data_IF_625613399772
#
_entry.id   IF_625613399772
#
_cell.length_a   1.000
_cell.length_b   1.000
_cell.length_c   1.000
_cell.angle_alpha   90.00
_cell.angle_beta   90.00
_cell.angle_gamma   90.00
#
_symmetry.space_group_name_H-M   'P 1'
#
loop_
_entity.id
_entity.type
_entity.pdbx_description
1 polymer ?
#
# COMPACT_ATOMS: atom_id res chain seq x y z
N UNK A 1 18.57 32.61 1.31
CA UNK A 1 17.75 32.84 -0.24
C UNK A 1 16.43 32.10 0.35
N UNK A 2 15.49 32.79 0.44
CA UNK A 2 14.07 32.27 0.67
C UNK A 2 13.66 31.73 -0.67
N UNK A 3 13.64 29.90 -0.59
CA UNK A 3 12.72 29.08 -1.42
C UNK A 3 11.52 29.35 -2.04
N UNK A 4 10.93 29.43 -2.96
CA UNK A 4 9.32 29.80 -3.28
C UNK A 4 9.05 28.85 -3.90
N UNK A 5 8.22 28.24 -3.23
CA UNK A 5 7.22 26.83 -3.97
C UNK A 5 5.86 27.26 -3.70
N UNK A 6 5.30 27.26 -4.63
CA UNK A 6 3.91 27.78 -5.35
C UNK A 6 3.25 25.95 -5.42
N UNK A 7 2.25 26.19 -5.23
CA UNK A 7 0.97 24.86 -5.40
C UNK A 7 -0.28 25.31 -5.87
N UNK A 8 -0.69 24.93 -7.09
CA UNK A 8 -1.89 24.94 -7.62
C UNK A 8 -2.76 23.67 -7.51
N UNK A 9 -4.31 23.62 -7.59
CA UNK A 9 -5.01 22.62 -7.53
C UNK A 9 -6.36 22.84 -8.18
N UNK A 10 -6.41 21.43 -9.17
CA UNK A 10 -8.06 22.00 -9.55
C UNK A 10 -8.86 20.59 -9.17
N UNK A 11 -10.21 20.95 -9.12
CA UNK A 11 -10.62 19.70 -8.35
C UNK A 11 -12.45 19.63 -9.32
N UNK A 12 -13.00 18.27 -9.30
CA UNK A 12 -13.90 18.39 -9.56
C UNK A 12 -15.17 18.33 -9.27
N UNK A 13 -16.60 18.00 -9.47
CA UNK A 13 -17.71 18.61 -8.65
C UNK A 13 -18.01 17.53 -7.52
N UNK A 14 -16.84 16.69 -7.24
CA UNK A 14 -17.41 15.71 -5.81
C UNK A 14 -15.98 16.07 -5.03
N UNK A 15 -15.37 17.35 -5.22
CA UNK A 15 -14.05 17.66 -4.56
C UNK A 15 -12.26 16.48 -4.41
N UNK A 16 -12.72 15.82 -5.82
CA UNK A 16 -11.59 14.99 -5.86
C UNK A 16 -10.42 15.89 -6.13
N UNK A 17 -9.22 15.77 -5.90
CA UNK A 17 -8.22 16.75 -6.68
C UNK A 17 -7.84 16.45 -8.09
N UNK A 18 -7.87 16.73 -9.10
CA UNK A 18 -7.92 16.31 -10.25
C UNK A 18 -6.55 16.58 -11.31
N UNK A 19 -6.04 17.93 -10.57
CA UNK A 19 -5.20 18.42 -10.89
C UNK A 19 -4.26 18.94 -9.97
N UNK A 20 -3.04 18.97 -9.47
CA UNK A 20 -2.00 19.55 -8.64
C UNK A 20 -0.98 19.69 -9.54
N UNK A 21 -0.19 21.22 -9.16
CA UNK A 21 0.62 21.79 -10.37
C UNK A 21 1.53 22.19 -8.75
N UNK A 22 2.89 21.51 -8.80
CA UNK A 22 4.06 22.37 -7.49
C UNK A 22 4.88 23.28 -8.80
N UNK A 23 5.06 24.29 -8.41
CA UNK A 23 6.61 25.20 -8.99
C UNK A 23 7.45 25.18 -7.76
N UNK A 24 8.54 24.53 -8.15
CA UNK A 24 10.03 24.64 -7.23
C UNK A 24 11.23 25.37 -8.24
N UNK A 25 11.05 26.98 -8.44
CA UNK A 25 12.34 27.47 -9.40
C UNK A 25 11.97 26.88 -10.53
N UNK A 26 13.21 26.44 -11.43
CA UNK A 26 13.14 25.97 -13.07
C UNK A 26 12.09 24.45 -12.86
N UNK A 27 11.88 24.06 -11.61
CA UNK A 27 11.14 22.52 -12.16
C UNK A 27 9.43 22.84 -11.83
N UNK A 28 8.78 21.98 -12.43
CA UNK A 28 7.44 21.98 -12.71
C UNK A 28 7.02 20.30 -11.96
N UNK A 29 6.23 20.16 -11.59
CA UNK A 29 5.86 18.68 -11.07
C UNK A 29 4.41 18.88 -11.63
N UNK A 30 3.70 18.12 -12.20
CA UNK A 30 1.99 18.30 -12.60
C UNK A 30 1.64 16.82 -12.16
N UNK A 31 0.91 16.48 -11.27
CA UNK A 31 -0.23 15.44 -10.58
C UNK A 31 -1.18 15.44 -11.77
N UNK A 32 -1.67 14.80 -12.37
CA UNK A 32 -3.33 14.54 -12.88
C UNK A 32 -4.01 13.32 -12.15
N UNK A 33 -5.57 12.95 -11.58
CA UNK A 33 -5.93 12.05 -11.10
C UNK A 33 -7.42 12.15 -11.83
N UNK A 34 -8.13 10.96 -12.31
CA UNK A 34 -9.07 10.57 -12.84
C UNK A 34 -9.80 9.29 -11.94
N UNK A 35 -10.80 9.81 -11.49
CA UNK A 35 -11.74 9.21 -10.19
C UNK A 35 -12.96 8.66 -10.95
N UNK A 36 -13.60 7.83 -9.84
CA UNK A 36 -15.16 7.08 -10.52
C UNK A 36 -15.75 7.45 -9.10
N UNK A 37 -17.02 7.27 -8.98
CA UNK A 37 -17.95 7.59 -8.32
C UNK A 37 -19.17 6.67 -8.36
N UNK A 38 -19.21 5.91 -7.43
CA UNK A 38 -20.43 5.19 -7.77
C UNK A 38 -21.65 5.38 -6.52
N UNK A 39 -22.67 6.66 -6.87
CA UNK A 39 -23.42 6.96 -5.83
C UNK A 39 -24.21 5.95 -5.40
N UNK A 40 -24.81 5.08 -6.06
CA UNK A 40 -25.82 3.58 -5.49
C UNK A 40 -25.15 2.88 -4.69
N UNK A 41 -24.03 2.87 -4.33
CA UNK A 41 -23.16 1.83 -3.09
C UNK A 41 -22.56 2.73 -2.26
N UNK A 42 -22.52 4.54 -2.83
CA UNK A 42 -21.52 5.20 -2.15
C UNK A 42 -20.19 4.96 -1.76
N UNK A 43 -20.05 4.29 -2.96
CA UNK A 43 -18.25 3.95 -3.64
C UNK A 43 -17.83 5.20 -3.99
N UNK A 44 -16.92 6.60 -3.36
CA UNK A 44 -16.74 7.61 -4.09
C UNK A 44 -15.32 8.19 -3.91
N UNK A 45 -14.75 9.00 -4.72
CA UNK A 45 -13.13 9.75 -4.52
C UNK A 45 -12.60 8.53 -4.98
N UNK A 46 -12.64 6.89 -5.81
CA UNK A 46 -11.90 5.99 -6.25
C UNK A 46 -11.13 6.68 -7.42
N UNK A 47 -9.70 6.20 -7.62
CA UNK A 47 -8.65 7.10 -8.45
C UNK A 47 -8.73 6.01 -9.30
N UNK A 48 -8.68 5.91 -10.48
CA UNK A 48 -8.47 4.96 -11.43
C UNK A 48 -7.33 4.91 -12.25
N UNK A 49 -6.70 6.89 -12.39
CA UNK A 49 -5.79 6.44 -13.02
C UNK A 49 -4.92 8.09 -12.32
N UNK A 50 -3.89 7.68 -12.42
CA UNK A 50 -2.99 8.91 -11.64
C UNK A 50 -1.51 9.13 -13.42
N UNK A 51 -1.28 10.17 -13.38
CA UNK A 51 -0.23 10.78 -14.14
C UNK A 51 0.48 11.91 -13.33
N UNK A 52 1.83 11.70 -13.28
CA UNK A 52 2.78 12.24 -12.55
C UNK A 52 4.22 12.68 -13.63
N UNK A 53 3.64 14.07 -14.24
CA UNK A 53 4.81 14.38 -14.91
C UNK A 53 5.77 15.81 -14.55
N UNK A 54 7.16 15.51 -14.48
CA UNK A 54 8.01 16.47 -14.12
C UNK A 54 9.03 16.85 -15.07
N UNK A 55 9.11 18.57 -14.93
CA UNK A 55 9.41 19.16 -16.31
C UNK A 55 10.59 20.05 -15.19
N UNK A 56 11.36 19.76 -16.30
CA UNK A 56 12.94 21.20 -16.01
C UNK A 56 13.81 21.33 -17.16
N UNK A 57 15.19 21.82 -17.04
CA UNK A 57 15.65 22.37 -17.87
C UNK A 57 16.10 21.36 -18.85
N UNK A 58 16.19 19.81 -18.52
CA UNK A 58 16.84 19.05 -19.37
C UNK A 58 15.44 17.82 -20.04
N UNK A 59 14.38 18.52 -19.79
CA UNK A 59 13.13 17.76 -20.52
C UNK A 59 12.16 17.47 -19.43
N UNK A 60 10.79 16.77 -20.05
CA UNK A 60 9.86 15.88 -19.25
C UNK A 60 9.92 15.02 -18.94
N UNK A 61 9.38 14.10 -17.74
CA UNK A 61 9.62 12.47 -17.60
C UNK A 61 7.95 12.29 -16.80
N UNK A 62 7.85 11.37 -17.57
CA UNK A 62 6.05 11.12 -17.01
C UNK A 62 6.14 9.78 -16.60
N UNK A 63 5.57 9.38 -15.30
CA UNK A 63 4.60 8.11 -15.27
C UNK A 63 3.26 8.13 -14.94
N UNK A 64 2.86 6.83 -15.20
CA UNK A 64 1.00 6.89 -15.13
C UNK A 64 1.26 5.83 -13.94
N UNK A 65 0.41 5.63 -13.39
CA UNK A 65 -0.49 4.25 -12.31
C UNK A 65 -2.05 4.16 -12.93
N UNK A 66 -2.30 3.32 -12.73
CA UNK A 66 -3.84 2.60 -13.07
C UNK A 66 -4.04 1.61 -11.44
N UNK A 67 -5.67 1.99 -11.21
CA UNK A 67 -6.01 1.45 -10.33
C UNK A 67 -7.66 0.60 -10.75
N UNK A 68 -7.81 -0.46 -10.41
CA UNK A 68 -9.17 -1.01 -10.51
C UNK A 68 -9.23 -1.04 -8.70
N UNK A 69 -10.80 -1.50 -9.19
CA UNK A 69 -11.31 -2.01 -7.33
C UNK A 69 -12.62 -3.24 -7.64
N UNK A 70 -13.04 -3.66 -6.70
CA UNK A 70 -14.22 -4.18 -6.38
C UNK A 70 -15.08 -3.43 -6.35
N UNK A 71 -16.20 -4.12 -7.91
CA UNK A 71 -17.63 -2.83 -7.43
C UNK A 71 -18.25 -3.17 -6.84
N UNK A 72 -18.21 -4.45 -5.77
CA UNK A 72 -19.24 -4.35 -4.63
C UNK A 72 -19.00 -3.91 -2.98
N UNK A 73 -17.38 -4.21 -2.96
CA UNK A 73 -16.61 -3.94 -1.71
C UNK A 73 -16.00 -2.36 -1.71
N UNK A 74 -15.86 -2.36 -3.43
CA UNK A 74 -14.28 -0.46 -3.37
C UNK A 74 -13.32 -1.10 -2.91
N UNK A 75 -12.47 -1.96 -2.85
CA UNK A 75 -11.70 -2.76 -2.64
C UNK A 75 -10.94 -2.81 -3.26
N UNK A 76 -9.54 -2.23 -3.37
CA UNK A 76 -8.75 -2.16 -4.40
C UNK A 76 -8.48 -3.61 -4.66
N UNK A 77 -7.98 -3.95 -6.09
CA UNK A 77 -7.92 -4.97 -6.53
C UNK A 77 -6.47 -5.49 -7.76
N UNK A 78 -6.59 -4.02 -8.21
CA UNK A 78 -5.07 -4.13 -8.94
C UNK A 78 -4.75 -2.67 -9.09
N UNK A 79 -3.53 -2.74 -9.06
CA UNK A 79 -2.42 -1.63 -9.36
C UNK A 79 -1.41 -1.52 -10.55
N UNK A 80 -1.68 -1.07 -11.46
CA UNK A 80 -0.48 -0.91 -12.91
C UNK A 80 0.50 0.21 -12.73
N UNK A 81 1.30 0.14 -12.18
CA UNK A 81 2.70 1.10 -12.40
C UNK A 81 3.48 1.17 -13.86
N UNK A 82 3.73 2.31 -14.06
CA UNK A 82 4.27 2.28 -15.80
C UNK A 82 3.59 1.50 -16.56
N UNK A 83 2.18 1.49 -16.84
CA UNK A 83 1.93 0.43 -18.23
C UNK A 83 2.59 0.70 -19.55
N UNK A 84 2.97 -0.33 -19.85
CA UNK A 84 3.89 -0.32 -21.09
C UNK A 84 5.11 -0.50 -21.00
N UNK A 85 5.98 0.14 -20.09
CA UNK A 85 6.95 0.21 -19.80
C UNK A 85 7.75 -0.97 -19.39
N UNK A 86 8.08 -1.97 -20.30
CA UNK A 86 8.95 -3.48 -19.80
C UNK A 86 9.80 -3.30 -18.92
N UNK A 87 10.56 -2.56 -18.68
CA UNK A 87 11.81 -2.48 -17.89
C UNK A 87 11.22 -1.50 -16.63
N UNK A 88 10.40 -1.12 -16.48
CA UNK A 88 9.54 -0.48 -14.80
C UNK A 88 8.47 -0.79 -14.57
N UNK A 89 8.13 -1.32 -15.24
CA UNK A 89 6.51 -1.43 -15.19
C UNK A 89 6.16 -2.78 -14.47
N UNK A 90 4.76 -2.73 -13.99
CA UNK A 90 4.29 -3.91 -13.24
C UNK A 90 3.28 -3.76 -13.01
N UNK A 91 2.46 -4.94 -12.94
CA UNK A 91 1.10 -5.33 -12.10
C UNK A 91 1.11 -6.05 -10.49
N UNK A 92 0.37 -5.65 -9.85
CA UNK A 92 0.40 -5.84 -8.24
C UNK A 92 -1.47 -6.00 -7.96
N UNK A 93 -1.59 -7.34 -7.90
CA UNK A 93 -2.64 -7.28 -7.25
C UNK A 93 -2.99 -8.31 -5.88
N UNK A 94 -3.88 -7.75 -5.43
CA UNK A 94 -4.70 -7.99 -3.97
C UNK A 94 -5.71 -9.13 -3.66
N UNK A 95 -5.84 -10.24 -2.83
CA UNK A 95 -6.81 -10.76 -2.30
C UNK A 95 -7.17 -10.60 -0.87
N UNK A 96 -8.51 -10.19 -0.83
CA UNK A 96 -8.65 -9.52 0.45
C UNK A 96 -9.85 -11.07 1.02
N UNK A 97 -9.79 -11.01 2.55
CA UNK A 97 -10.33 -12.00 3.21
C UNK A 97 -12.24 -11.10 3.33
N UNK A 98 -12.92 -11.72 3.77
CA UNK A 98 -13.89 -11.19 4.29
C UNK A 98 -14.68 -9.94 5.25
N UNK A 99 -13.39 -9.44 5.94
CA UNK A 99 -12.92 -8.07 6.48
C UNK A 99 -12.41 -7.01 5.80
N UNK A 100 -11.93 -7.52 4.83
CA UNK A 100 -11.58 -6.26 4.07
C UNK A 100 -9.89 -6.42 4.03
N UNK A 101 -9.20 -7.25 4.78
CA UNK A 101 -7.75 -7.04 5.04
C UNK A 101 -7.11 -8.25 3.58
N UNK A 102 -5.86 -7.42 3.31
CA UNK A 102 -5.38 -8.15 2.39
C UNK A 102 -4.49 -9.26 2.69
N UNK A 103 -5.11 -10.41 2.17
CA UNK A 103 -4.20 -11.80 2.22
C UNK A 103 -3.47 -12.55 1.84
N UNK A 104 -3.30 -11.85 0.07
CA UNK A 104 -2.51 -12.21 -0.83
C UNK A 104 -2.06 -11.10 -1.30
N UNK A 105 -1.00 -10.64 -1.67
CA UNK A 105 -0.40 -9.82 -2.85
C UNK A 105 0.44 -10.50 -3.94
N UNK A 106 0.65 -10.20 -4.85
CA UNK A 106 1.52 -10.86 -6.03
C UNK A 106 1.42 -9.57 -7.42
N UNK A 107 3.61 -8.71 -6.91
CA UNK A 107 3.29 -8.06 -8.12
C UNK A 107 4.16 -9.21 -9.23
N UNK A 108 3.98 -8.82 -10.06
CA UNK A 108 3.96 -8.79 -11.46
C UNK A 108 4.64 -8.04 -12.09
N UNK A 109 5.99 -8.77 -12.83
CA UNK A 109 6.92 -7.01 -13.42
C UNK A 109 6.86 -7.82 -14.98
N UNK A 110 6.91 -6.60 -15.93
CA UNK A 110 6.31 -6.75 -17.15
C UNK A 110 7.78 -7.21 -17.74
N UNK A 111 9.04 -7.37 -17.03
CA UNK A 111 10.19 -7.95 -17.83
C UNK A 111 10.04 -9.23 -17.90
N UNK A 112 8.85 -9.98 -17.69
CA UNK A 112 8.91 -11.38 -17.35
C UNK A 112 9.73 -12.20 -16.07
N UNK A 113 10.34 -11.56 -15.36
CA UNK A 113 11.17 -11.88 -14.08
C UNK A 113 9.82 -12.17 -13.66
N UNK A 114 10.56 -13.37 -12.28
CA UNK A 114 9.67 -14.13 -11.65
C UNK A 114 8.70 -13.13 -10.80
N UNK A 115 7.18 -13.43 -10.09
CA UNK A 115 6.65 -12.82 -9.71
C UNK A 115 6.82 -13.17 -8.23
N UNK A 116 6.28 -12.35 -7.60
CA UNK A 116 6.79 -11.85 -5.82
C UNK A 116 5.16 -11.72 -5.33
N UNK A 117 5.55 -13.27 -4.61
CA UNK A 117 4.46 -12.97 -3.61
C UNK A 117 4.52 -13.13 -2.27
N UNK A 118 3.44 -12.08 -1.52
CA UNK A 118 3.15 -12.01 -0.30
C UNK A 118 1.96 -12.42 0.62
N UNK A 119 1.78 -13.26 1.61
CA UNK A 119 0.71 -13.89 1.95
C UNK A 119 0.76 -13.22 3.65
N UNK A 120 -0.29 -13.32 3.95
CA UNK A 120 -0.52 -12.59 5.33
C UNK A 120 -1.79 -13.29 5.81
N UNK A 121 -1.75 -14.16 7.16
CA UNK A 121 -3.14 -14.57 7.85
C UNK A 121 -3.36 -13.64 8.81
N UNK A 122 -4.94 -13.17 9.07
CA UNK A 122 -5.05 -12.77 10.47
C UNK A 122 -6.14 -13.73 11.21
N UNK A 123 -6.39 -13.57 12.51
CA UNK A 123 -6.83 -14.04 13.48
C UNK A 123 -8.59 -14.28 13.60
N UNK A 124 -9.33 -15.33 14.00
CA UNK A 124 -10.53 -15.30 13.28
C UNK A 124 -11.68 -14.35 12.98
N UNK A 125 -11.32 -13.41 13.74
CA UNK A 125 -11.74 -11.53 13.54
C UNK A 125 -11.00 -10.84 12.79
N UNK A 126 -10.37 -11.39 11.76
CA UNK A 126 -9.53 -10.29 10.93
C UNK A 126 -9.24 -9.27 11.22
N UNK A 127 -8.38 -8.80 12.96
CA UNK A 127 -7.88 -7.66 13.61
C UNK A 127 -6.69 -7.61 13.41
N UNK A 128 -6.14 -8.73 14.05
CA UNK A 128 -4.28 -9.03 13.70
C UNK A 128 -3.83 -10.15 13.23
N UNK A 129 -2.85 -9.62 12.64
CA UNK A 129 -1.68 -10.85 11.78
C UNK A 129 -1.06 -11.58 12.56
N UNK A 130 -1.69 -13.34 12.26
CA UNK A 130 -0.89 -14.25 12.73
C UNK A 130 0.08 -14.62 12.09
N UNK A 131 0.34 -14.38 10.84
CA UNK A 131 1.38 -15.05 9.78
C UNK A 131 1.29 -14.17 9.15
N UNK A 132 2.99 -13.98 8.38
CA UNK A 132 3.35 -13.74 7.34
C UNK A 132 4.37 -14.28 6.87
N UNK A 133 3.91 -14.10 5.12
CA UNK A 133 4.93 -15.17 3.91
C UNK A 133 5.60 -14.33 3.33
N UNK A 134 6.96 -13.76 3.28
CA UNK A 134 7.33 -12.96 2.23
C UNK A 134 7.41 -13.84 0.67
N UNK A 135 8.12 -12.79 -0.21
CA UNK A 135 7.84 -13.61 -1.53
C UNK A 135 9.28 -14.62 -1.71
N UNK A 136 10.34 -14.60 -0.74
CA UNK A 136 11.32 -16.21 -0.75
C UNK A 136 10.50 -17.05 0.52
N UNK A 137 9.90 -16.92 0.53
CA UNK A 137 8.76 -18.14 1.33
C UNK A 137 9.17 -18.41 2.89
N UNK A 138 9.82 -17.27 3.40
CA UNK A 138 9.82 -17.10 4.78
C UNK A 138 8.95 -17.07 5.47
N UNK A 139 8.68 -17.49 6.65
CA UNK A 139 7.25 -17.07 7.77
C UNK A 139 7.69 -16.65 8.96
N UNK A 140 7.17 -15.44 9.62
CA UNK A 140 7.05 -15.33 10.65
C UNK A 140 5.54 -15.36 10.69
N UNK A 141 5.27 -15.96 12.46
CA UNK A 141 4.35 -16.00 13.37
C UNK A 141 4.21 -14.88 14.43
N UNK A 142 3.12 -14.30 14.72
CA UNK A 142 2.98 -13.66 16.05
C UNK A 142 1.69 -14.21 16.61
N UNK A 143 2.11 -13.73 18.03
CA UNK A 143 0.65 -14.15 19.10
C UNK A 143 0.35 -13.09 19.81
N UNK A 144 -0.82 -12.87 20.23
CA UNK A 144 -1.63 -11.87 20.96
C UNK A 144 -2.03 -12.10 22.37
N UNK A 145 -2.34 -11.36 22.76
CA UNK A 145 -3.02 -11.24 24.29
C UNK A 145 -4.41 -10.87 23.74
N UNK A 146 -5.86 -11.44 23.37
CA UNK A 146 -6.81 -10.96 22.49
C UNK A 146 -7.82 -9.72 22.89
N UNK A 147 -7.21 -9.35 24.25
CA UNK A 147 -7.76 -8.64 25.09
C UNK A 147 -7.05 -6.95 24.79
N UNK A 148 -5.76 -7.09 24.90
CA UNK A 148 -5.24 -5.75 25.31
C UNK A 148 -4.29 -5.96 23.37
N UNK A 149 -4.63 -6.72 22.84
CA UNK A 149 -4.04 -6.44 21.23
C UNK A 149 -2.87 -6.46 20.94
N UNK A 150 -1.98 -6.92 22.22
CA UNK A 150 -0.77 -6.86 22.86
C UNK A 150 0.47 -8.07 21.80
N UNK A 151 1.13 -7.83 21.38
CA UNK A 151 2.08 -9.25 21.33
C UNK A 151 2.61 -10.08 22.45
N UNK A 152 2.43 -10.91 22.03
CA UNK A 152 2.70 -11.57 23.42
C UNK A 152 4.51 -12.99 23.39
N UNK A 153 4.53 -13.54 22.02
CA UNK A 153 5.16 -13.63 21.11
C UNK A 153 5.16 -13.80 19.36
N UNK A 154 6.47 -13.85 19.04
CA UNK A 154 7.06 -14.17 18.11
C UNK A 154 7.78 -14.84 16.98
N UNK A 155 7.37 -15.42 15.89
CA UNK A 155 8.58 -16.95 15.83
C UNK A 155 8.84 -16.08 14.45
N UNK A 156 10.37 -16.25 14.29
CA UNK A 156 10.80 -15.61 13.14
C UNK A 156 11.15 -16.98 11.97
N UNK A 157 11.73 -16.47 11.02
CA UNK A 157 11.70 -17.79 9.96
C UNK A 157 12.69 -18.61 10.10
N UNK A 158 13.36 -18.50 10.97
CA UNK A 158 14.28 -19.59 11.76
C UNK A 158 13.67 -20.40 12.47
N UNK A 159 12.37 -19.96 12.86
CA UNK A 159 11.90 -21.26 13.85
C UNK A 159 12.69 -20.29 15.57
N UNK A 160 12.98 -19.28 15.58
CA UNK A 160 13.35 -18.81 17.17
C UNK A 160 12.30 -18.00 17.63
N UNK A 161 11.83 -18.15 18.53
CA UNK A 161 10.62 -17.84 19.15
C UNK A 161 10.75 -16.61 20.16
N UNK A 162 10.83 -15.20 20.34
CA UNK A 162 11.12 -13.92 21.18
C UNK A 162 9.48 -14.05 22.06
N UNK A 163 9.21 -13.82 23.27
CA UNK A 163 8.33 -13.29 24.08
C UNK A 163 8.63 -12.20 24.37
N UNK A 164 7.09 -11.62 24.53
CA UNK A 164 7.03 -10.09 25.29
C UNK A 164 6.21 -10.25 26.32
N UNK A 165 6.82 -9.43 27.45
CA UNK A 165 6.07 -8.74 28.46
C UNK A 165 5.77 -7.39 28.54
N UNK A 166 4.54 -6.97 29.27
CA UNK A 166 4.20 -5.36 29.52
C UNK A 166 4.24 -5.27 30.89
N UNK A 167 3.85 -3.69 31.02
CA UNK A 167 3.21 -3.22 32.55
C UNK A 167 1.71 -3.15 32.13
N UNK A 168 0.99 -2.70 33.12
CA UNK A 168 -0.14 -2.66 33.23
C UNK A 168 -0.62 -1.23 32.35
N UNK A 169 0.09 -0.26 31.80
CA UNK A 169 0.23 0.67 30.70
C UNK A 169 0.44 0.02 28.95
N UNK A 170 0.52 -0.83 29.22
CA UNK A 170 0.94 -1.52 27.62
C UNK A 170 2.12 -1.08 27.63
N UNK A 171 3.24 -0.70 27.88
CA UNK A 171 4.73 -0.79 27.76
C UNK A 171 5.50 -1.37 27.96
N UNK A 172 6.34 -2.40 26.65
CA UNK A 172 6.93 -3.18 26.87
C UNK A 172 7.86 -2.80 27.82
N UNK A 173 8.02 -4.51 28.66
CA UNK A 173 9.00 -4.81 29.84
C UNK A 173 10.04 -5.24 29.41
N UNK A 174 9.84 -6.40 28.75
CA UNK A 174 10.99 -7.53 28.55
C UNK A 174 10.36 -8.15 26.95
N UNK A 175 11.66 -8.42 26.35
CA UNK A 175 11.57 -9.35 24.97
C UNK A 175 13.09 -10.23 25.39
N UNK A 176 12.63 -11.65 25.13
CA UNK A 176 13.25 -12.62 25.82
C UNK A 176 13.59 -13.55 24.42
N UNK A 177 14.42 -13.96 24.41
CA UNK A 177 14.41 -15.41 23.01
C UNK A 177 15.36 -16.86 24.25
N UNK A 178 14.96 -17.34 24.14
CA UNK A 178 15.60 -18.44 24.61
C UNK A 178 16.84 -19.07 23.72
N UNK A 179 17.78 -19.40 24.60
CA UNK A 179 18.69 -19.54 24.27
C UNK A 179 18.81 -21.14 23.65
#
# INVERSE_FOLDING_TARGET
LIKDVKTDYEYDTWGNTTKTIVKDGSIETTTTGTFINNTDKWLLGRLTECTVSKSNESGTTTRKSSFEYDPNSGLLTTEVFAPGNTELGYRKTYVHDGFGNIVKSTVSPFDNSSERITQTRYDAKGRYIVSSTNCLGFIETLKYNEVEGLVTASTDKNGIVTNYTYDKFGNLVTASTPI
#
